data_IF_927650085159
#
_entry.id   IF_927650085159
#
_cell.length_a   1.000
_cell.length_b   1.000
_cell.length_c   1.000
_cell.angle_alpha   90.00
_cell.angle_beta   90.00
_cell.angle_gamma   90.00
#
_symmetry.space_group_name_H-M   'P 1'
#
loop_
_entity.id
_entity.type
_entity.pdbx_description
1 polymer ?
#
# COMPACT_ATOMS: atom_id res chain seq x y z
N UNK A 1 10.92 5.80 -27.98
CA UNK A 1 10.74 5.89 -27.70
C UNK A 1 10.13 5.28 -26.24
N UNK A 2 9.78 4.42 -26.35
CA UNK A 2 9.27 4.20 -25.28
C UNK A 2 9.85 4.21 -23.86
N UNK A 3 11.26 4.77 -23.63
CA UNK A 3 11.86 5.15 -22.58
C UNK A 3 10.73 6.35 -21.37
N UNK A 4 10.38 7.21 -21.76
CA UNK A 4 9.38 7.81 -21.27
C UNK A 4 8.24 7.14 -20.31
N UNK A 5 7.67 6.35 -21.48
CA UNK A 5 6.91 5.90 -20.78
C UNK A 5 7.75 4.62 -19.45
N UNK A 6 8.66 3.98 -20.01
CA UNK A 6 9.09 3.23 -18.83
C UNK A 6 9.72 3.94 -17.64
N UNK A 7 9.87 5.16 -17.44
CA UNK A 7 10.58 5.98 -16.63
C UNK A 7 9.76 7.02 -15.78
N UNK A 8 8.51 6.81 -16.08
CA UNK A 8 7.19 7.31 -15.68
C UNK A 8 6.97 6.84 -13.61
N UNK A 9 7.31 7.71 -13.01
CA UNK A 9 7.89 7.43 -11.72
C UNK A 9 7.12 6.95 -10.80
N UNK A 10 7.11 6.75 -9.86
CA UNK A 10 5.81 5.67 -8.81
C UNK A 10 5.01 6.57 -8.66
N UNK A 11 4.95 8.12 -8.01
CA UNK A 11 4.31 8.64 -7.80
C UNK A 11 3.36 9.00 -8.76
N UNK A 12 3.97 9.54 -10.14
CA UNK A 12 2.96 9.30 -11.22
C UNK A 12 1.92 8.43 -11.48
N UNK A 13 2.78 7.37 -11.78
CA UNK A 13 1.59 6.08 -11.34
C UNK A 13 0.35 5.89 -10.88
N UNK A 14 1.16 6.44 -9.01
CA UNK A 14 -0.32 6.54 -8.13
C UNK A 14 -1.13 7.87 -8.32
N UNK A 15 -0.51 9.01 -9.28
CA UNK A 15 -1.58 9.72 -9.11
C UNK A 15 -2.17 9.23 -10.58
N UNK A 16 -1.97 8.71 -11.62
CA UNK A 16 -2.50 8.11 -12.66
C UNK A 16 -3.75 7.21 -12.24
N UNK A 17 -3.46 6.36 -11.25
CA UNK A 17 -4.75 5.26 -10.91
C UNK A 17 -5.62 6.05 -10.03
N UNK A 18 -5.21 7.62 -9.35
CA UNK A 18 -5.88 7.83 -8.58
C UNK A 18 -6.94 8.68 -9.79
N UNK A 19 -6.19 9.35 -10.79
CA UNK A 19 -7.20 10.11 -11.60
C UNK A 19 -8.24 8.81 -12.50
N UNK A 20 -7.95 7.57 -12.80
CA UNK A 20 -8.87 6.69 -13.23
C UNK A 20 -9.87 6.25 -12.45
N UNK A 21 -9.65 6.39 -11.10
CA UNK A 21 -10.51 5.98 -10.24
C UNK A 21 -11.86 6.65 -9.76
N UNK A 22 -11.94 8.21 -10.92
CA UNK A 22 -12.69 8.63 -10.77
C UNK A 22 -13.02 9.21 -9.25
N UNK A 23 -11.99 9.11 -8.25
CA UNK A 23 -12.40 9.48 -6.74
C UNK A 23 -11.65 11.16 -6.57
N UNK A 24 -12.15 11.58 -5.71
CA UNK A 24 -11.66 13.15 -5.90
C UNK A 24 -10.12 13.16 -4.43
N UNK A 25 -8.81 12.19 -4.91
CA UNK A 25 -8.21 11.89 -4.15
C UNK A 25 -6.67 12.06 -4.76
N UNK A 26 -6.21 12.93 -3.98
CA UNK A 26 -4.85 13.74 -4.32
C UNK A 26 -3.75 13.27 -3.76
N UNK A 27 -2.51 12.85 -3.97
CA UNK A 27 -1.36 12.61 -3.71
C UNK A 27 -0.62 13.52 -3.21
N UNK A 28 -0.04 14.04 -2.06
CA UNK A 28 0.75 15.36 -1.67
C UNK A 28 1.96 14.73 -1.47
N UNK A 29 2.68 15.70 -1.42
CA UNK A 29 4.63 15.47 -1.20
C UNK A 29 4.87 15.96 0.07
N UNK A 30 5.25 15.67 0.99
CA UNK A 30 5.14 16.53 2.68
C UNK A 30 6.89 17.01 2.55
N UNK A 31 7.20 18.07 3.23
CA UNK A 31 8.55 18.37 3.29
C UNK A 31 9.42 17.54 3.74
N UNK A 32 8.65 16.34 4.96
CA UNK A 32 9.93 15.69 5.47
C UNK A 32 9.71 14.52 5.11
N UNK A 33 11.03 13.17 5.00
CA UNK A 33 11.38 12.27 4.52
C UNK A 33 10.22 11.61 5.90
N UNK A 34 9.36 10.47 5.53
CA UNK A 34 8.35 9.61 5.99
C UNK A 34 8.73 8.17 6.14
N UNK A 35 9.55 7.43 7.02
CA UNK A 35 10.26 6.06 7.01
C UNK A 35 9.35 4.93 7.54
N UNK A 36 8.75 6.07 8.62
CA UNK A 36 7.76 4.92 9.65
C UNK A 36 6.70 5.25 9.86
N UNK A 37 5.79 4.83 9.99
CA UNK A 37 4.44 5.20 10.28
C UNK A 37 4.22 6.22 11.30
N UNK A 38 5.08 6.08 12.30
CA UNK A 38 4.75 7.03 13.55
C UNK A 38 5.77 8.76 12.76
N UNK A 39 6.51 8.59 11.92
CA UNK A 39 7.15 9.91 11.62
C UNK A 39 5.95 10.08 10.67
N UNK A 40 5.46 9.73 9.86
CA UNK A 40 4.20 10.00 8.73
C UNK A 40 2.76 10.84 9.59
N UNK A 41 2.35 9.73 10.75
CA UNK A 41 1.38 10.43 11.89
C UNK A 41 2.26 11.47 12.61
N UNK A 42 3.18 11.60 12.41
CA UNK A 42 3.75 13.01 13.24
C UNK A 42 3.59 14.52 12.11
N UNK A 43 4.04 13.77 10.85
CA UNK A 43 4.25 14.93 9.87
C UNK A 43 2.28 15.38 9.62
N UNK A 44 1.79 14.40 9.52
CA UNK A 44 0.38 15.16 9.11
C UNK A 44 -0.49 15.42 10.10
N UNK A 45 0.00 14.87 11.20
CA UNK A 45 -1.24 15.02 12.32
C UNK A 45 -2.42 14.21 12.55
N UNK A 46 -2.40 13.10 12.21
CA UNK A 46 -2.79 12.03 12.57
C UNK A 46 -2.48 11.28 13.50
N UNK A 47 -3.54 10.08 14.13
CA UNK A 47 -2.59 8.68 14.74
C UNK A 47 -1.99 7.63 14.03
N UNK A 48 -0.79 6.90 14.53
CA UNK A 48 -0.49 6.00 13.92
C UNK A 48 -1.29 5.27 13.18
N UNK A 49 -2.81 4.41 14.31
CA UNK A 49 -3.75 3.58 13.97
C UNK A 49 -4.12 4.19 12.18
N UNK A 50 -4.28 5.34 11.80
CA UNK A 50 -4.54 5.77 10.61
C UNK A 50 -3.91 6.14 9.46
N UNK A 51 -2.60 5.29 9.44
CA UNK A 51 -1.33 5.27 8.74
C UNK A 51 -1.83 3.84 7.89
N UNK A 52 -1.72 3.86 6.51
CA UNK A 52 -1.72 2.48 5.90
C UNK A 52 -0.62 1.82 5.30
N UNK A 53 -0.25 0.80 6.41
CA UNK A 53 1.32 0.03 5.76
C UNK A 53 1.00 -0.66 4.93
N UNK A 54 1.88 -0.39 3.70
CA UNK A 54 1.30 -1.19 2.74
C UNK A 54 2.86 -2.66 2.73
N UNK A 55 2.38 -3.66 3.07
CA UNK A 55 3.39 -4.72 3.66
C UNK A 55 3.17 -5.87 2.38
N UNK A 56 4.16 -5.98 1.54
CA UNK A 56 4.34 -6.67 0.77
C UNK A 56 4.82 -8.49 1.22
N UNK A 57 4.25 -9.15 0.60
CA UNK A 57 4.71 -10.46 1.15
C UNK A 57 5.05 -11.47 -0.58
N UNK A 58 5.55 -12.44 -0.77
CA UNK A 58 5.77 -13.41 -1.73
C UNK A 58 4.86 -14.28 -1.46
N UNK A 59 3.50 -14.78 -2.28
CA UNK A 59 2.86 -16.08 -2.05
C UNK A 59 4.14 -17.55 -2.46
N UNK A 60 4.20 -18.18 -1.38
CA UNK A 60 5.25 -19.18 -1.67
C UNK A 60 4.59 -20.36 -2.86
N UNK A 61 3.71 -20.39 -2.86
CA UNK A 61 3.14 -21.45 -3.97
C UNK A 61 3.45 -20.45 -5.23
N UNK A 62 2.39 -19.95 -5.60
CA UNK A 62 2.47 -19.03 -6.72
C UNK A 62 3.50 -18.30 -6.94
N UNK A 63 4.32 -17.67 -6.60
CA UNK A 63 5.61 -16.55 -6.15
C UNK A 63 4.75 -14.98 -6.42
N UNK A 64 3.57 -14.84 -6.81
CA UNK A 64 2.77 -13.84 -7.11
C UNK A 64 2.94 -12.43 -5.40
N UNK A 65 2.29 -11.42 -5.75
CA UNK A 65 2.86 -10.42 -4.92
C UNK A 65 1.53 -11.00 -3.71
N UNK A 66 1.35 -10.75 -2.80
CA UNK A 66 0.38 -10.55 -1.81
C UNK A 66 0.71 -9.45 -0.62
N UNK A 67 -0.51 -8.43 -1.11
CA UNK A 67 -0.21 -6.99 -0.55
C UNK A 67 -1.42 -7.16 0.76
N UNK A 68 -0.27 -6.95 1.62
CA UNK A 68 -1.39 -6.48 3.21
C UNK A 68 -1.57 -4.82 3.54
N UNK A 69 -2.76 -4.54 3.61
CA UNK A 69 -2.61 -2.93 3.94
C UNK A 69 -3.15 -2.90 5.64
N UNK A 70 -2.62 -2.80 6.19
CA UNK A 70 -2.30 -2.92 7.45
C UNK A 70 -2.21 -1.58 8.68
N UNK A 71 -3.50 -1.53 9.50
CA UNK A 71 -3.48 -0.49 10.51
C UNK A 71 -1.94 0.24 11.25
N UNK A 72 -0.91 0.96 10.85
CA UNK A 72 -0.18 1.76 11.30
C UNK A 72 0.45 0.88 12.28
N UNK A 73 -0.83 0.52 13.60
CA UNK A 73 0.07 0.09 15.26
C UNK A 73 -0.47 -1.66 15.02
N UNK A 74 -0.90 -2.03 14.02
CA UNK A 74 -0.99 -3.68 13.98
C UNK A 74 0.05 -4.33 13.34
N UNK A 75 0.27 -5.75 13.76
CA UNK A 75 1.33 -6.47 12.71
C UNK A 75 0.81 -7.86 12.61
N UNK A 76 1.04 -8.10 10.97
CA UNK A 76 0.42 -9.13 10.40
C UNK A 76 0.87 -10.73 11.11
N UNK A 77 -0.31 -11.40 11.48
CA UNK A 77 0.01 -12.68 11.89
C UNK A 77 0.06 -13.69 10.85
N UNK A 78 1.65 -13.62 10.02
CA UNK A 78 1.54 -14.30 9.12
C UNK A 78 0.99 -16.08 8.95
N UNK A 79 1.20 -16.61 10.23
CA UNK A 79 0.57 -17.82 10.15
C UNK A 79 -1.33 -17.73 9.82
N UNK A 80 -1.78 -16.98 10.35
CA UNK A 80 -3.32 -16.43 9.91
C UNK A 80 -3.23 -16.47 8.47
N UNK A 81 -2.60 -14.97 8.51
CA UNK A 81 -2.91 -14.66 6.90
C UNK A 81 -2.41 -15.55 6.08
N UNK A 82 -1.63 -16.76 6.08
CA UNK A 82 -1.47 -17.98 5.12
C UNK A 82 -2.69 -18.48 5.31
N UNK A 83 -3.46 -18.78 5.63
CA UNK A 83 -5.21 -19.71 6.01
C UNK A 83 -5.57 -18.90 5.22
N UNK A 84 -5.60 -17.90 5.51
CA UNK A 84 -6.64 -16.65 4.38
C UNK A 84 -6.29 -16.54 2.97
N UNK A 85 -5.27 -16.57 2.91
CA UNK A 85 -4.62 -15.82 1.54
C UNK A 85 -4.20 -17.27 0.84
N UNK A 86 -4.38 -18.30 1.02
CA UNK A 86 -4.19 -20.11 1.13
C UNK A 86 -3.18 -20.29 0.41
N UNK A 87 -2.02 -19.81 1.05
CA UNK A 87 -0.66 -20.20 0.58
C UNK A 87 0.01 -18.93 1.73
N UNK A 88 1.37 -20.15 1.95
CA UNK A 88 2.25 -19.30 3.00
C UNK A 88 2.97 -18.05 2.16
N UNK A 89 3.12 -16.79 3.52
CA UNK A 89 3.81 -15.48 2.78
C UNK A 89 4.85 -15.29 3.21
N UNK A 90 5.79 -15.76 1.82
CA UNK A 90 7.21 -15.75 1.94
C UNK A 90 7.48 -14.19 1.67
N UNK A 91 8.68 -13.95 2.33
CA UNK A 91 9.23 -12.78 2.51
C UNK A 91 10.13 -12.43 0.69
N UNK A 92 9.60 -11.19 0.35
CA UNK A 92 9.51 -10.32 -0.17
C UNK A 92 10.85 -9.45 -0.45
N UNK A 93 12.11 -9.51 -1.16
CA UNK A 93 13.16 -9.11 -0.58
C UNK A 93 13.00 -7.31 -1.88
N UNK A 94 13.63 -6.44 -1.47
CA UNK A 94 14.04 -5.32 -2.13
C UNK A 94 13.82 -5.54 -4.04
N UNK A 95 14.39 -6.03 -4.10
CA UNK A 95 14.29 -6.79 -5.69
C UNK A 95 13.02 -7.30 -6.13
N UNK A 96 12.66 -8.43 -5.11
CA UNK A 96 11.47 -8.68 -5.95
C UNK A 96 10.49 -7.80 -5.61
N UNK A 97 10.49 -6.87 -4.49
CA UNK A 97 9.27 -5.82 -4.73
C UNK A 97 9.08 -4.35 -5.63
N UNK A 98 10.86 -4.32 -6.37
CA UNK A 98 10.50 -3.70 -7.33
C UNK A 98 10.32 -3.96 -8.78
N UNK A 99 10.85 -5.09 -8.61
CA UNK A 99 10.38 -5.93 -9.78
C UNK A 99 8.81 -6.35 -10.46
N UNK A 100 8.23 -6.79 -9.08
CA UNK A 100 6.98 -6.86 -9.27
C UNK A 100 5.89 -5.87 -9.17
N UNK A 101 6.17 -5.04 -8.40
CA UNK A 101 5.49 -3.50 -7.91
C UNK A 101 5.43 -2.31 -8.74
N UNK A 102 6.62 -2.15 -8.92
CA UNK A 102 7.05 -1.18 -9.30
C UNK A 102 7.65 0.10 -8.90
N UNK A 103 7.55 -0.36 -7.08
CA UNK A 103 8.00 0.96 -5.92
C UNK A 103 9.04 -0.11 -5.22
N UNK A 104 9.57 0.95 -4.48
CA UNK A 104 10.65 0.68 -3.56
C UNK A 104 10.10 0.44 -2.25
N UNK A 105 10.57 -0.33 -1.28
CA UNK A 105 10.24 -0.66 0.29
C UNK A 105 10.29 0.55 0.69
N UNK A 106 9.09 1.09 1.49
CA UNK A 106 8.89 2.25 1.91
C UNK A 106 7.97 2.95 1.17
N UNK A 107 7.95 2.82 -0.14
CA UNK A 107 7.45 3.85 -1.12
C UNK A 107 6.17 2.94 -1.72
N UNK A 108 5.51 1.79 -1.26
CA UNK A 108 4.73 0.87 -1.87
C UNK A 108 3.51 1.66 -1.67
N UNK A 109 2.46 2.20 -2.64
CA UNK A 109 1.25 2.22 -2.57
C UNK A 109 0.59 1.29 -2.88
N UNK A 110 -0.44 1.54 -2.31
CA UNK A 110 -1.86 0.44 -2.30
C UNK A 110 -2.14 0.45 -3.92
N UNK A 111 -2.03 1.06 -5.03
CA UNK A 111 -2.52 1.36 -6.27
C UNK A 111 -1.05 1.81 -7.08
N UNK A 112 -1.21 1.91 -8.20
CA UNK A 112 0.07 1.99 -9.21
C UNK A 112 0.62 1.01 -9.39
N UNK A 113 0.27 -0.08 -9.37
CA UNK A 113 1.81 -1.44 -8.97
C UNK A 113 1.37 -1.71 -10.66
N UNK A 114 2.79 -1.97 -11.27
CA UNK A 114 2.78 -2.73 -12.34
C UNK A 114 2.49 -3.64 -13.15
N UNK A 115 1.90 -4.62 -11.58
CA UNK A 115 1.52 -5.92 -12.25
C UNK A 115 0.47 -6.28 -11.14
N UNK A 116 -0.64 -7.18 -11.83
CA UNK A 116 -1.80 -7.40 -10.48
C UNK A 116 -1.25 -7.84 -9.53
N UNK A 117 -1.61 -7.56 -8.35
CA UNK A 117 -1.30 -7.64 -6.73
C UNK A 117 -2.87 -8.26 -6.11
N UNK A 118 -2.72 -8.92 -5.36
CA UNK A 118 -3.40 -9.66 -4.67
C UNK A 118 -3.28 -9.11 -3.32
N UNK A 119 -4.73 -7.91 -3.03
CA UNK A 119 -5.07 -7.80 -1.75
C UNK A 119 -5.86 -7.84 -0.55
N UNK A 120 -5.03 -7.63 0.38
CA UNK A 120 -5.93 -7.97 1.76
C UNK A 120 -5.80 -6.80 2.59
N UNK A 121 -7.00 -6.27 3.21
CA UNK A 121 -7.45 -4.76 3.99
C UNK A 121 -7.61 -4.95 5.73
N UNK A 122 -6.59 -4.86 6.44
CA UNK A 122 -7.16 -4.25 7.57
C UNK A 122 -8.20 -4.20 8.24
N UNK A 123 -9.04 -4.78 8.68
CA UNK A 123 -10.09 -4.83 9.06
C UNK A 123 -10.34 -3.46 10.20
N UNK A 124 -9.11 -3.46 10.50
CA UNK A 124 -9.20 -2.32 11.97
C UNK A 124 -9.23 -0.90 11.09
N UNK A 125 -8.85 -0.48 9.65
CA UNK A 125 -9.27 0.03 9.03
C UNK A 125 -10.30 1.06 8.95
N UNK A 126 -11.40 0.12 9.26
CA UNK A 126 -11.97 0.78 8.95
C UNK A 126 -13.18 1.72 10.02
N UNK A 127 -12.75 1.50 10.93
CA UNK A 127 -13.27 2.31 12.27
C UNK A 127 -13.21 4.11 11.97
N UNK A 128 -12.09 4.22 10.89
CA UNK A 128 -11.50 5.56 10.97
C UNK A 128 -12.47 6.24 9.78
N UNK A 129 -12.55 7.71 10.37
CA UNK A 129 -13.08 8.04 9.02
C UNK A 129 -12.38 8.82 7.85
N UNK A 130 -11.08 8.73 7.76
CA UNK A 130 -9.98 9.13 7.33
C UNK A 130 -8.43 8.31 7.57
N UNK A 131 -7.86 7.85 6.25
CA UNK A 131 -6.98 7.25 6.97
C UNK A 131 -5.77 7.54 5.30
N UNK A 132 -4.24 7.67 5.83
CA UNK A 132 -3.58 7.54 4.59
C UNK A 132 -2.35 6.81 4.23
N UNK A 133 -2.64 7.08 2.96
CA UNK A 133 -1.24 5.85 2.48
C UNK A 133 -0.01 6.49 1.68
N UNK A 134 0.81 5.94 1.38
CA UNK A 134 1.85 6.13 0.96
C UNK A 134 1.65 6.27 -1.07
N UNK A 135 2.09 7.03 -1.47
CA UNK A 135 1.92 7.32 -2.86
C UNK A 135 3.38 7.02 -3.95
N UNK A 136 4.00 6.27 -3.38
CA UNK A 136 4.73 6.19 -4.30
C UNK A 136 6.18 6.18 -3.93
N UNK A 137 6.38 7.34 -2.96
CA UNK A 137 7.58 7.22 -2.45
C UNK A 137 7.43 7.75 -0.96
N UNK A 138 8.49 7.50 -0.31
CA UNK A 138 8.49 7.89 1.51
C UNK A 138 7.88 9.20 1.73
N UNK A 139 7.78 10.17 0.91
CA UNK A 139 7.06 11.84 1.55
C UNK A 139 6.22 11.95 1.14
N UNK A 140 5.56 10.84 -0.29
CA UNK A 140 4.12 11.40 -0.81
C UNK A 140 3.19 10.51 -0.14
N UNK A 141 2.21 10.86 0.45
CA UNK A 141 1.15 10.36 0.88
C UNK A 141 -0.24 10.92 0.49
N UNK A 142 -1.17 10.15 0.20
CA UNK A 142 -2.69 10.56 0.05
C UNK A 142 -3.90 10.33 1.50
N UNK A 143 -5.12 11.43 1.18
CA UNK A 143 -5.84 10.90 1.75
C UNK A 143 -6.97 10.54 1.62
N UNK A 144 -7.38 9.31 2.56
CA UNK A 144 -8.50 8.68 1.25
C UNK A 144 -9.80 8.21 2.75
N UNK A 145 -10.86 7.50 2.53
CA UNK A 145 -11.47 6.75 3.49
C UNK A 145 -11.69 5.44 3.32
N UNK A 146 -11.69 4.06 4.11
CA UNK A 146 -11.81 2.94 3.99
C UNK A 146 -12.51 3.01 3.19
N UNK A 147 -13.53 3.31 2.35
CA UNK A 147 -14.36 2.87 1.11
C UNK A 147 -13.58 3.03 0.04
N UNK A 148 -12.95 4.17 0.11
CA UNK A 148 -12.22 4.57 -1.34
C UNK A 148 -10.98 3.47 -1.31
N UNK A 149 -10.32 3.07 -0.39
CA UNK A 149 -9.56 2.04 -0.27
C UNK A 149 -9.60 0.52 -1.11
N UNK A 150 -10.86 -0.05 -0.59
CA UNK A 150 -11.73 -1.11 -1.35
C UNK A 150 -11.62 -0.57 -2.89
N UNK A 151 -12.58 0.52 -2.62
CA UNK A 151 -12.96 0.77 -4.29
C UNK A 151 -11.86 1.18 -5.23
N UNK A 152 -10.16 1.48 -4.56
CA UNK A 152 -9.44 1.49 -5.76
C UNK A 152 -8.51 0.56 -5.41
N UNK A 153 -8.80 -0.61 -4.78
CA UNK A 153 -7.71 -1.56 -4.35
C UNK A 153 -8.43 -3.11 -4.75
N UNK A 154 -10.10 -2.92 -4.75
CA UNK A 154 -10.83 -4.39 -4.94
C UNK A 154 -10.51 -5.12 -3.79
N UNK A 155 -9.86 -4.91 -2.95
CA UNK A 155 -9.04 -6.03 -1.95
C UNK A 155 -10.20 -6.96 -1.00
N UNK A 156 -9.44 -7.62 -0.33
CA UNK A 156 -10.52 -8.53 0.57
C UNK A 156 -10.55 -7.47 2.24
N UNK A 157 -11.05 -7.56 3.05
CA UNK A 157 -11.14 -7.11 4.54
C UNK A 157 -11.32 -8.31 4.85
N UNK A 158 -9.98 -8.23 5.66
CA UNK A 158 -9.82 -9.80 6.39
C UNK A 158 -9.07 -9.08 8.36
N UNK A 159 -9.18 -10.21 8.95
CA UNK A 159 -8.32 -9.55 10.16
C UNK A 159 -7.29 -10.49 9.87
N UNK A 160 -6.07 -9.33 10.26
CA UNK A 160 -4.84 -9.54 9.68
C UNK A 160 -3.75 -9.99 11.26
N UNK A 161 -4.74 -9.75 12.06
CA UNK A 161 -3.62 -10.00 13.51
C UNK A 161 -4.43 -11.10 14.25
#
# INVERSE_FOLDING_TARGET
>A
MSEAGARTSSIERVRAALAASGLALEAVELDVSTRTAQEAADAIGCTVSQIVKSLVFRGEDTGEVILVLASGTNRVDEKHMAATAGEVLGRADADFVRAETGFAIGGVAPVGHIRPVKTFIDRDLQQYAEIWAAAGKPNAVFRLTPDDLIALTKGSIVQIC
#
